data_IF_605154686100
#
_entry.id   IF_605154686100
#
_cell.length_a   1.000
_cell.length_b   1.000
_cell.length_c   1.000
_cell.angle_alpha   90.00
_cell.angle_beta   90.00
_cell.angle_gamma   90.00
#
_symmetry.space_group_name_H-M   'P 1'
#
loop_
_entity.id
_entity.type
_entity.pdbx_description
1 polymer ?
#
# COMPACT_ATOMS: atom_id res chain seq x y z
N UNK A 1 8.69 -8.67 27.50
CA UNK A 1 7.25 -7.53 26.71
C UNK A 1 7.29 -8.13 25.13
N UNK A 2 6.40 -8.94 25.42
CA UNK A 2 6.31 -9.58 23.35
C UNK A 2 6.16 -8.32 22.56
N UNK A 3 7.33 -7.82 21.64
CA UNK A 3 7.28 -6.66 20.61
C UNK A 3 7.03 -7.62 19.68
N UNK A 4 5.39 -7.46 19.60
CA UNK A 4 5.09 -7.94 18.12
C UNK A 4 5.04 -7.05 17.12
N UNK A 5 6.35 -7.43 16.01
CA UNK A 5 6.31 -6.85 15.08
C UNK A 5 4.80 -5.88 14.58
N UNK A 6 4.66 -4.69 14.42
CA UNK A 6 3.86 -3.97 14.03
C UNK A 6 3.85 -4.31 12.19
N UNK A 7 2.48 -4.55 12.30
CA UNK A 7 2.54 -4.80 10.92
C UNK A 7 2.64 -3.34 9.82
N UNK A 8 3.31 -3.45 9.16
CA UNK A 8 4.09 -2.18 8.47
C UNK A 8 2.74 -1.53 7.33
N UNK A 9 2.61 -0.30 7.64
CA UNK A 9 1.01 0.56 7.20
C UNK A 9 2.10 0.90 5.29
N UNK A 10 1.06 0.66 4.36
CA UNK A 10 1.48 0.83 2.74
C UNK A 10 0.15 1.95 2.75
N UNK A 11 0.12 3.27 2.27
CA UNK A 11 -0.30 4.13 1.34
C UNK A 11 -0.39 3.61 -0.17
N UNK A 12 -1.56 3.84 -0.93
CA UNK A 12 -0.76 3.93 -2.48
C UNK A 12 -1.74 4.77 -3.17
N UNK A 13 -1.00 5.71 -3.92
CA UNK A 13 -1.68 7.30 -4.38
C UNK A 13 -0.90 6.79 -6.35
N UNK A 14 -2.07 7.16 -6.98
CA UNK A 14 -2.02 6.40 -8.32
C UNK A 14 -2.52 7.86 -8.93
N UNK A 15 -0.84 8.61 -9.57
CA UNK A 15 -1.26 9.75 -10.58
C UNK A 15 -0.94 9.76 -11.80
N UNK A 16 -2.33 8.99 -12.26
CA UNK A 16 -2.34 8.45 -14.05
C UNK A 16 -3.52 7.84 -14.45
N UNK A 17 -3.73 7.81 -16.35
CA UNK A 17 -4.64 7.36 -17.04
C UNK A 17 -5.20 6.43 -16.61
N UNK A 18 -6.61 5.71 -16.65
CA UNK A 18 -7.58 4.76 -16.42
C UNK A 18 -6.34 2.90 -16.28
N UNK A 19 -5.19 3.09 -17.23
CA UNK A 19 -4.62 1.76 -17.13
C UNK A 19 -3.65 1.58 -15.72
N UNK A 20 -3.27 2.81 -15.27
CA UNK A 20 -2.81 2.79 -13.49
C UNK A 20 -3.73 2.31 -12.91
N UNK A 21 -5.05 1.63 -13.05
CA UNK A 21 -5.76 1.60 -12.23
C UNK A 21 -5.50 0.05 -12.57
N UNK A 22 -5.70 -0.98 -12.95
CA UNK A 22 -5.16 -2.32 -12.77
C UNK A 22 -3.91 -3.01 -12.09
N UNK A 23 -3.20 -2.16 -12.35
CA UNK A 23 -1.54 -2.18 -12.27
C UNK A 23 -1.51 -2.18 -10.38
N UNK A 24 -2.29 -0.75 -10.31
CA UNK A 24 -2.66 -0.62 -8.87
C UNK A 24 -2.98 -1.74 -8.25
N UNK A 25 -4.19 -2.69 -8.70
CA UNK A 25 -4.69 -3.19 -7.98
C UNK A 25 -4.20 -4.67 -7.61
N UNK A 26 -3.00 -4.87 -8.29
CA UNK A 26 -2.16 -5.84 -9.07
C UNK A 26 -1.10 -5.88 -7.44
N UNK A 27 -0.71 -4.39 -7.17
CA UNK A 27 0.19 -3.74 -6.28
C UNK A 27 -0.27 -4.20 -5.05
N UNK A 28 -1.57 -4.09 -4.93
CA UNK A 28 -1.87 -3.58 -3.68
C UNK A 28 -2.68 -5.38 -3.46
N UNK A 29 -3.11 -6.08 -4.22
CA UNK A 29 -2.87 -7.10 -3.77
C UNK A 29 -1.84 -8.09 -3.33
N UNK A 30 -0.96 -8.03 -4.01
CA UNK A 30 0.71 -8.69 -3.67
C UNK A 30 1.49 -7.84 -1.86
N UNK A 31 1.14 -6.74 -1.94
CA UNK A 31 1.44 -6.06 -0.94
C UNK A 31 0.83 -7.08 0.62
N UNK A 32 -0.60 -7.06 0.09
CA UNK A 32 -1.39 -8.04 1.04
C UNK A 32 -0.57 -9.17 1.10
N UNK A 33 -0.26 -9.82 0.60
CA UNK A 33 0.42 -10.99 0.20
C UNK A 33 1.38 -11.19 1.00
N UNK A 34 2.43 -10.11 1.10
CA UNK A 34 3.24 -10.14 1.86
C UNK A 34 3.24 -9.73 3.06
N UNK A 35 2.14 -9.29 3.66
CA UNK A 35 1.60 -8.90 5.29
C UNK A 35 1.51 -7.31 5.46
N UNK A 36 1.77 -6.75 3.98
CA UNK A 36 1.78 -4.96 4.46
C UNK A 36 -0.28 -5.17 4.78
N UNK A 37 0.13 -4.05 5.78
CA UNK A 37 -1.48 -3.33 5.91
C UNK A 37 -1.40 -2.52 4.91
N UNK A 38 -2.63 -2.33 3.78
CA UNK A 38 -3.07 -1.46 2.69
C UNK A 38 -4.25 -0.30 3.56
N UNK A 39 -3.46 0.84 3.66
CA UNK A 39 -4.59 1.84 4.22
C UNK A 39 -4.83 2.87 3.27
N UNK A 40 -6.09 3.76 3.42
CA UNK A 40 -6.85 4.28 2.56
C UNK A 40 -6.23 6.07 2.48
N UNK A 41 -5.49 6.48 3.07
CA UNK A 41 -5.13 7.61 3.52
C UNK A 41 -3.76 7.65 4.03
N UNK A 42 -2.86 8.50 3.12
CA UNK A 42 -0.82 8.75 3.68
C UNK A 42 -0.82 9.11 5.05
N UNK A 43 -1.74 9.66 5.53
CA UNK A 43 -1.47 10.01 7.14
C UNK A 43 -1.61 8.85 8.14
N UNK A 44 -1.92 7.89 7.61
CA UNK A 44 -1.62 6.27 8.62
C UNK A 44 -0.75 5.50 7.80
N UNK A 45 0.00 6.01 7.23
CA UNK A 45 0.83 5.16 5.95
C UNK A 45 2.68 5.46 6.61
N UNK A 46 2.88 4.51 6.77
CA UNK A 46 4.54 4.14 7.53
C UNK A 46 5.44 4.39 6.26
N UNK A 47 4.76 4.14 4.84
CA UNK A 47 5.65 4.24 3.70
C UNK A 47 4.57 4.87 2.77
N UNK A 48 4.69 5.76 1.37
CA UNK A 48 3.66 5.85 0.38
C UNK A 48 4.36 5.53 -0.60
N UNK A 49 3.57 4.41 -1.90
CA UNK A 49 4.12 4.24 -2.74
C UNK A 49 3.26 5.13 -3.86
N UNK A 50 3.74 5.77 -4.73
CA UNK A 50 2.85 6.76 -5.83
C UNK A 50 3.14 6.07 -7.20
N UNK A 51 1.96 5.55 -7.85
CA UNK A 51 2.48 5.16 -9.14
C UNK A 51 1.79 6.52 -10.11
N UNK A 52 3.26 6.75 -11.25
CA UNK A 52 2.83 7.72 -12.20
C UNK A 52 2.74 7.09 -13.91
#
# INVERSE_FOLDING_TARGET
MSTTPATPKVGFVSLGCPKALVDSERILTQLRMEGYEVVPTYEDADVVVVNT
#
